data_IF_767970185446
#
_entry.id   IF_767970185446
#
_cell.length_a   1.000
_cell.length_b   1.000
_cell.length_c   1.000
_cell.angle_alpha   90.00
_cell.angle_beta   90.00
_cell.angle_gamma   90.00
#
_symmetry.space_group_name_H-M   'P 1'
#
loop_
_entity.id
_entity.type
_entity.pdbx_description
1 polymer ?
#
# COMPACT_ATOMS: atom_id res chain seq x y z
N UNK A 1 25.26 -0.68 -61.48
CA UNK A 1 24.62 -0.28 -59.94
C UNK A 1 23.90 -1.19 -59.86
N UNK A 2 23.71 -1.88 -58.33
CA UNK A 2 22.60 -2.44 -58.45
C UNK A 2 21.00 -1.92 -58.09
N UNK A 3 20.07 -2.57 -58.06
CA UNK A 3 18.73 -2.18 -57.48
C UNK A 3 19.09 -1.87 -56.61
N UNK A 4 19.62 -2.05 -55.58
CA UNK A 4 19.70 -1.74 -53.89
C UNK A 4 20.38 -0.06 -53.80
N UNK A 5 21.33 -0.02 -54.78
CA UNK A 5 22.21 1.10 -54.96
C UNK A 5 21.51 2.24 -54.97
N UNK A 6 20.51 1.58 -56.20
CA UNK A 6 19.66 3.23 -57.15
C UNK A 6 18.26 3.08 -56.02
N UNK A 7 17.75 2.27 -55.10
CA UNK A 7 17.11 2.51 -53.82
C UNK A 7 17.82 3.85 -52.92
N UNK A 8 18.83 3.18 -52.90
CA UNK A 8 19.69 4.32 -51.15
C UNK A 8 19.81 5.77 -52.06
N UNK A 9 20.05 5.97 -53.58
CA UNK A 9 20.40 7.04 -54.18
C UNK A 9 18.91 7.93 -53.91
N UNK A 10 18.01 7.01 -54.15
CA UNK A 10 16.54 7.81 -54.50
C UNK A 10 16.23 8.09 -53.15
N UNK A 11 16.72 7.29 -52.03
CA UNK A 11 16.37 7.83 -50.75
C UNK A 11 16.99 8.94 -50.16
N UNK A 12 18.19 9.24 -49.98
CA UNK A 12 19.24 10.51 -50.68
C UNK A 12 19.06 11.59 -51.09
N UNK A 13 18.05 11.34 -52.20
CA UNK A 13 17.48 12.74 -53.14
C UNK A 13 18.46 13.05 -54.34
N UNK A 14 19.62 11.60 -54.53
CA UNK A 14 20.87 12.13 -55.67
C UNK A 14 20.48 11.79 -56.87
N UNK A 15 19.66 10.98 -57.33
CA UNK A 15 18.80 10.56 -58.34
C UNK A 15 18.68 11.91 -59.16
N UNK A 16 19.08 11.74 -60.74
CA UNK A 16 17.99 12.63 -61.79
C UNK A 16 16.98 12.38 -61.83
N UNK A 17 16.05 13.38 -62.30
CA UNK A 17 14.58 13.19 -62.44
C UNK A 17 13.97 12.30 -63.79
N UNK A 18 14.57 11.87 -64.39
CA UNK A 18 14.31 10.70 -65.13
C UNK A 18 14.47 9.46 -64.43
N UNK A 19 15.47 9.18 -63.88
CA UNK A 19 15.56 7.81 -63.01
C UNK A 19 14.62 7.85 -61.96
N UNK A 20 14.44 9.42 -61.34
CA UNK A 20 13.71 9.25 -60.17
C UNK A 20 12.62 8.68 -60.43
N UNK A 21 12.30 8.54 -61.46
CA UNK A 21 10.57 8.77 -62.46
C UNK A 21 10.51 7.05 -62.79
N UNK A 22 11.30 6.58 -62.98
CA UNK A 22 11.77 5.20 -63.40
C UNK A 22 11.34 4.49 -61.65
N UNK A 23 12.55 4.89 -61.06
CA UNK A 23 12.24 3.99 -59.98
C UNK A 23 10.87 4.22 -59.03
N UNK A 24 10.20 5.66 -59.27
CA UNK A 24 8.67 5.67 -58.57
C UNK A 24 7.58 4.86 -59.10
N UNK A 25 8.07 4.76 -60.47
CA UNK A 25 7.19 3.56 -61.30
C UNK A 25 7.24 2.36 -61.12
N UNK A 26 8.36 1.55 -61.11
CA UNK A 26 8.48 0.74 -60.62
C UNK A 26 8.12 -0.02 -59.13
N UNK A 27 8.59 1.21 -58.25
CA UNK A 27 8.05 1.08 -56.71
C UNK A 27 6.19 0.91 -56.33
N UNK A 28 6.03 1.64 -57.45
CA UNK A 28 3.82 1.73 -57.60
C UNK A 28 4.04 0.22 -58.76
N UNK A 29 4.70 -0.03 -59.31
CA UNK A 29 4.31 -1.43 -59.95
C UNK A 29 4.59 -2.65 -58.81
N UNK A 30 5.56 -2.06 -58.22
CA UNK A 30 5.91 -3.30 -57.58
C UNK A 30 4.18 -3.66 -56.05
N UNK A 31 4.45 -2.34 -55.63
CA UNK A 31 2.86 -2.24 -55.17
C UNK A 31 1.99 -2.33 -55.25
N UNK A 32 1.33 -2.21 -56.53
CA UNK A 32 -0.04 -2.52 -57.23
C UNK A 32 0.45 -4.09 -57.57
N UNK A 33 1.19 -5.01 -57.58
CA UNK A 33 1.48 -6.27 -57.53
C UNK A 33 1.45 -6.62 -56.31
N UNK A 34 1.89 -5.99 -55.36
CA UNK A 34 1.69 -6.49 -53.90
C UNK A 34 0.52 -6.57 -53.25
N UNK A 35 -0.41 -5.62 -53.79
CA UNK A 35 -1.78 -5.05 -53.51
C UNK A 35 -2.64 -6.63 -53.76
N UNK A 36 -2.90 -6.57 -55.48
CA UNK A 36 -3.07 -7.83 -56.40
C UNK A 36 -3.03 -8.69 -55.47
N UNK A 37 -1.93 -9.34 -55.46
CA UNK A 37 -1.55 -10.66 -54.53
C UNK A 37 -2.13 -10.83 -53.04
N UNK A 38 -2.28 -9.83 -52.69
CA UNK A 38 -3.07 -9.38 -51.08
C UNK A 38 -4.67 -10.03 -50.96
N UNK A 39 -5.46 -9.09 -52.47
CA UNK A 39 -6.60 -9.50 -52.64
C UNK A 39 -7.04 -10.61 -52.59
N UNK A 40 -6.41 -11.62 -53.80
CA UNK A 40 -6.83 -12.80 -54.45
C UNK A 40 -6.55 -13.90 -53.08
N UNK A 41 -5.52 -13.57 -52.28
CA UNK A 41 -4.89 -14.76 -51.24
C UNK A 41 -5.85 -14.68 -50.32
N UNK A 42 -6.04 -16.57 -50.13
CA UNK A 42 -6.62 -17.48 -49.14
C UNK A 42 -6.11 -17.00 -47.62
N UNK A 43 -6.62 -16.49 -46.55
CA UNK A 43 -6.04 -16.36 -44.91
C UNK A 43 -5.04 -17.46 -45.17
N UNK A 44 -4.03 -17.10 -44.71
CA UNK A 44 -3.02 -18.26 -44.04
C UNK A 44 -2.84 -19.24 -43.24
N UNK A 45 -2.70 -20.87 -43.12
CA UNK A 45 -2.98 -21.44 -42.14
C UNK A 45 -1.99 -22.16 -41.79
N UNK A 46 -2.09 -22.54 -40.29
CA UNK A 46 -0.62 -22.86 -39.43
C UNK A 46 -0.13 -24.38 -40.17
N UNK A 47 -0.23 -24.47 -40.62
CA UNK A 47 0.20 -26.07 -41.78
C UNK A 47 1.20 -25.49 -42.60
N UNK A 48 1.14 -24.29 -43.22
CA UNK A 48 2.54 -23.59 -43.89
C UNK A 48 4.19 -23.45 -42.63
N UNK A 49 3.81 -23.38 -41.84
CA UNK A 49 4.98 -23.46 -40.66
C UNK A 49 5.94 -24.45 -40.41
N UNK A 50 4.75 -25.88 -41.44
CA UNK A 50 5.87 -27.39 -40.97
C UNK A 50 6.59 -27.78 -41.85
N UNK A 51 6.64 -26.81 -43.51
CA UNK A 51 7.61 -27.46 -44.25
C UNK A 51 8.52 -27.05 -44.70
N UNK A 52 9.53 -26.39 -43.23
CA UNK A 52 10.54 -26.02 -42.92
C UNK A 52 11.69 -27.16 -43.03
N UNK A 53 12.03 -28.13 -43.62
CA UNK A 53 13.44 -28.68 -43.70
C UNK A 53 13.72 -29.44 -45.07
N UNK A 54 12.68 -29.72 -46.16
CA UNK A 54 12.89 -30.52 -47.00
C UNK A 54 12.86 -29.97 -48.61
N UNK A 55 13.87 -29.27 -48.74
CA UNK A 55 14.09 -28.58 -50.40
C UNK A 55 16.00 -28.95 -50.57
N UNK A 56 16.33 -30.11 -50.23
CA UNK A 56 17.06 -30.58 -51.08
C UNK A 56 17.31 -32.28 -50.57
N UNK A 57 16.09 -33.17 -51.59
CA UNK A 57 16.53 -34.89 -51.67
C UNK A 57 15.28 -34.73 -52.44
N UNK A 58 15.04 -34.94 -53.89
CA UNK A 58 14.62 -35.29 -54.67
C UNK A 58 15.14 -35.42 -56.21
N UNK A 59 16.17 -36.10 -56.59
CA UNK A 59 16.43 -36.35 -57.73
C UNK A 59 16.17 -38.37 -57.69
N UNK A 60 15.11 -38.22 -58.11
CA UNK A 60 15.23 -39.66 -58.76
C UNK A 60 13.81 -40.23 -59.62
N UNK A 61 13.81 -40.23 -60.81
CA UNK A 61 13.41 -40.89 -61.79
C UNK A 61 12.69 -42.11 -61.74
N UNK A 62 11.56 -42.33 -61.62
CA UNK A 62 10.64 -43.41 -62.52
C UNK A 62 9.35 -43.32 -62.45
N UNK A 63 8.06 -43.15 -63.45
CA UNK A 63 7.26 -43.80 -64.02
C UNK A 63 6.46 -42.88 -64.94
N UNK A 64 6.48 -42.93 -66.50
CA UNK A 64 5.36 -42.24 -67.00
C UNK A 64 5.81 -43.07 -68.28
N UNK A 65 5.16 -44.56 -68.00
CA UNK A 65 4.87 -45.08 -69.52
C UNK A 65 3.33 -44.94 -69.51
N UNK A 66 3.12 -45.21 -70.77
CA UNK A 66 1.38 -45.27 -71.47
C UNK A 66 0.75 -44.29 -71.43
N UNK A 67 0.03 -43.79 -72.31
CA UNK A 67 -0.44 -44.24 -73.84
C UNK A 67 -0.32 -42.56 -74.18
N UNK A 68 -0.10 -42.73 -75.57
CA UNK A 68 -0.68 -43.02 -76.90
C UNK A 68 -0.16 -43.40 -78.12
N UNK A 69 -0.07 -44.21 -78.99
CA UNK A 69 0.70 -44.14 -80.29
C UNK A 69 -0.91 -43.92 -81.17
N UNK A 70 -0.72 -42.88 -81.98
CA UNK A 70 -0.29 -42.74 -83.65
C UNK A 70 -2.23 -42.61 -84.45
N UNK A 71 -2.16 -41.42 -84.87
CA UNK A 71 -2.35 -41.00 -85.58
C UNK A 71 -2.35 -39.71 -86.51
N UNK A 72 -1.50 -39.95 -87.71
CA UNK A 72 -1.77 -38.98 -88.86
C UNK A 72 -1.49 -37.70 -89.08
N UNK A 73 -0.18 -37.27 -89.60
CA UNK A 73 0.21 -35.91 -89.86
C UNK A 73 -0.94 -35.48 -90.99
N UNK A 74 -1.40 -33.94 -91.10
CA UNK A 74 -1.53 -33.35 -91.99
C UNK A 74 -1.26 -31.75 -91.40
N UNK A 75 -0.93 -31.23 -92.77
CA UNK A 75 -0.11 -29.33 -92.15
C UNK A 75 -1.32 -28.75 -91.14
N UNK A 76 0.13 -28.08 -90.73
CA UNK A 76 -0.33 -26.55 -90.64
C UNK A 76 0.99 -26.51 -89.62
N UNK A 77 1.68 -26.32 -89.75
CA UNK A 77 3.62 -25.56 -89.44
C UNK A 77 3.50 -24.29 -89.30
N UNK A 78 2.19 -23.32 -88.41
CA UNK A 78 2.52 -21.94 -87.89
C UNK A 78 1.86 -21.78 -86.88
N UNK A 79 0.46 -22.40 -86.45
CA UNK A 79 -0.03 -21.90 -85.37
C UNK A 79 0.32 -23.00 -84.19
N UNK A 80 1.30 -24.12 -84.15
CA UNK A 80 1.44 -24.69 -83.03
C UNK A 80 2.79 -23.74 -82.30
N UNK A 81 3.42 -22.88 -82.87
CA UNK A 81 4.60 -22.67 -82.28
C UNK A 81 4.71 -21.08 -81.38
N UNK A 82 3.62 -20.41 -81.47
CA UNK A 82 2.65 -19.57 -81.14
C UNK A 82 1.75 -19.86 -79.66
N UNK A 83 1.49 -20.72 -79.44
CA UNK A 83 0.40 -21.47 -78.67
C UNK A 83 1.38 -22.58 -77.48
N UNK A 84 2.80 -22.90 -78.00
CA UNK A 84 3.45 -23.41 -77.20
C UNK A 84 4.81 -22.50 -76.66
N UNK A 85 4.82 -21.68 -76.97
CA UNK A 85 5.53 -20.85 -76.63
C UNK A 85 4.69 -19.39 -75.43
N UNK A 86 3.12 -19.06 -75.84
CA UNK A 86 2.74 -18.50 -75.23
C UNK A 86 2.01 -19.20 -73.67
N UNK A 87 1.46 -20.55 -74.16
CA UNK A 87 1.52 -21.68 -73.17
C UNK A 87 2.19 -21.64 -71.75
N UNK A 88 3.83 -21.34 -72.16
CA UNK A 88 5.28 -21.98 -71.35
C UNK A 88 5.18 -20.58 -71.07
N UNK A 89 5.02 -19.37 -71.24
CA UNK A 89 5.68 -18.30 -70.78
C UNK A 89 4.06 -17.91 -69.59
N UNK A 90 3.19 -18.28 -69.87
CA UNK A 90 1.87 -18.16 -68.77
C UNK A 90 2.07 -19.18 -67.62
N UNK A 91 2.82 -20.68 -67.77
CA UNK A 91 2.52 -21.78 -66.72
C UNK A 91 4.17 -21.44 -66.31
N UNK A 92 4.83 -20.55 -66.72
CA UNK A 92 6.42 -19.85 -65.90
C UNK A 92 5.74 -18.93 -65.01
N UNK A 93 5.10 -17.78 -65.90
CA UNK A 93 4.65 -16.56 -64.73
C UNK A 93 3.49 -17.25 -64.03
N UNK A 94 2.99 -18.09 -63.95
CA UNK A 94 1.81 -18.74 -62.82
C UNK A 94 2.66 -19.30 -61.19
N UNK A 95 3.65 -20.26 -62.26
CA UNK A 95 5.23 -20.75 -61.47
C UNK A 95 5.86 -19.44 -61.04
N UNK A 96 6.42 -18.65 -61.06
CA UNK A 96 7.11 -17.57 -61.00
C UNK A 96 5.91 -16.66 -60.20
N UNK A 97 4.73 -16.07 -59.88
CA UNK A 97 3.59 -15.71 -59.19
C UNK A 97 3.54 -16.46 -58.37
N UNK A 98 3.76 -18.27 -58.14
CA UNK A 98 3.47 -18.60 -56.83
C UNK A 98 4.47 -18.77 -55.88
N UNK A 99 5.93 -18.88 -56.87
CA UNK A 99 6.96 -18.99 -55.85
C UNK A 99 7.10 -17.34 -55.35
N UNK A 100 6.62 -16.54 -55.60
CA UNK A 100 6.67 -14.68 -55.02
C UNK A 100 5.81 -14.68 -54.19
N UNK A 101 4.15 -15.25 -54.20
CA UNK A 101 3.62 -15.31 -53.31
C UNK A 101 3.84 -16.12 -52.28
N UNK A 102 4.49 -17.23 -52.22
CA UNK A 102 4.99 -18.27 -50.98
C UNK A 102 6.11 -17.32 -50.73
N UNK A 103 6.87 -16.93 -51.33
CA UNK A 103 8.24 -16.18 -50.22
C UNK A 103 7.14 -14.91 -49.56
N UNK A 104 6.41 -14.13 -50.24
CA UNK A 104 6.05 -13.45 -49.31
C UNK A 104 5.37 -13.81 -48.19
N UNK A 105 4.69 -14.53 -48.44
CA UNK A 105 3.79 -15.29 -47.25
C UNK A 105 4.36 -15.92 -46.00
N UNK A 106 5.94 -16.66 -46.30
CA UNK A 106 6.55 -16.98 -45.60
C UNK A 106 7.61 -15.75 -44.95
N UNK A 107 7.62 -14.93 -45.67
CA UNK A 107 8.52 -13.48 -44.96
C UNK A 107 7.06 -12.46 -43.92
N UNK A 108 6.07 -12.89 -44.12
CA UNK A 108 4.75 -12.35 -43.57
C UNK A 108 4.47 -12.90 -42.15
N UNK A 109 4.15 -13.98 -42.76
CA UNK A 109 4.16 -14.83 -41.18
C UNK A 109 5.56 -15.05 -40.35
N UNK A 110 7.00 -15.31 -40.60
CA UNK A 110 7.85 -15.02 -39.81
C UNK A 110 7.97 -13.54 -39.26
N UNK A 111 7.51 -12.38 -39.67
CA UNK A 111 7.25 -10.84 -39.62
C UNK A 111 6.28 -10.97 -38.50
N UNK A 112 5.19 -11.64 -38.65
CA UNK A 112 4.18 -11.60 -37.66
C UNK A 112 4.58 -12.67 -36.46
N UNK A 113 5.13 -13.58 -36.36
CA UNK A 113 5.69 -14.44 -35.32
C UNK A 113 6.58 -13.99 -34.44
N UNK A 114 7.26 -13.02 -35.36
CA UNK A 114 8.64 -12.36 -34.29
C UNK A 114 7.50 -11.18 -33.39
N UNK A 115 6.91 -10.31 -34.69
CA UNK A 115 6.04 -9.10 -33.58
C UNK A 115 5.44 -9.68 -32.58
N UNK A 116 4.24 -10.54 -32.91
CA UNK A 116 3.78 -11.88 -32.31
C UNK A 116 4.68 -11.73 -30.74
N UNK A 117 5.46 -12.70 -31.02
CA UNK A 117 6.41 -12.82 -29.82
C UNK A 117 6.48 -11.79 -28.96
N UNK A 118 7.28 -10.69 -29.48
CA UNK A 118 7.66 -9.75 -28.86
C UNK A 118 6.88 -8.69 -28.35
N UNK A 119 4.99 -8.91 -28.59
CA UNK A 119 4.14 -8.39 -28.01
C UNK A 119 3.79 -8.79 -26.61
N UNK A 120 3.61 -10.52 -26.74
CA UNK A 120 3.57 -11.74 -25.96
C UNK A 120 4.35 -11.44 -24.95
N UNK A 121 5.73 -11.07 -25.40
CA UNK A 121 6.39 -11.08 -23.87
C UNK A 121 5.97 -9.19 -23.28
N UNK A 122 6.08 -8.43 -23.80
CA UNK A 122 5.47 -7.07 -23.15
C UNK A 122 4.15 -7.86 -22.05
N UNK A 123 3.73 -8.14 -22.79
CA UNK A 123 2.17 -8.36 -22.23
C UNK A 123 2.30 -9.30 -20.98
N UNK A 124 3.34 -10.38 -20.93
CA UNK A 124 4.01 -11.46 -19.82
C UNK A 124 4.26 -10.58 -19.13
N UNK A 125 5.24 -9.68 -19.30
CA UNK A 125 5.85 -9.43 -18.62
C UNK A 125 5.56 -7.49 -17.58
N UNK A 126 4.02 -7.26 -18.27
CA UNK A 126 3.61 -6.20 -17.46
C UNK A 126 2.25 -6.78 -16.64
N UNK A 127 2.40 -8.39 -16.79
CA UNK A 127 1.23 -9.41 -16.07
C UNK A 127 1.56 -9.93 -14.93
N UNK A 128 2.85 -10.31 -15.34
CA UNK A 128 3.52 -11.05 -14.05
C UNK A 128 5.00 -10.92 -13.48
N UNK A 129 5.59 -9.38 -13.91
CA UNK A 129 7.30 -9.03 -13.51
C UNK A 129 6.81 -7.68 -13.05
N UNK A 130 5.94 -6.74 -13.75
CA UNK A 130 6.06 -5.06 -13.61
C UNK A 130 5.37 -5.10 -12.31
N UNK A 131 3.95 -5.88 -12.35
CA UNK A 131 3.33 -5.61 -10.72
C UNK A 131 4.13 -5.70 -9.69
N UNK A 132 5.18 -6.88 -9.46
CA UNK A 132 5.74 -6.87 -8.24
C UNK A 132 6.97 -6.14 -8.51
N UNK A 133 7.77 -5.65 -9.77
CA UNK A 133 8.39 -4.61 -9.38
C UNK A 133 8.28 -3.16 -9.25
N UNK A 134 7.05 -2.70 -9.50
CA UNK A 134 6.53 -1.24 -9.39
C UNK A 134 6.04 -1.30 -7.65
N UNK A 135 5.94 -2.83 -7.10
CA UNK A 135 5.51 -2.70 -5.79
C UNK A 135 6.12 -2.33 -4.89
N UNK A 136 7.63 -2.74 -4.96
CA UNK A 136 8.89 -2.56 -4.13
C UNK A 136 8.81 -1.24 -4.23
N UNK A 137 8.78 -0.11 -4.65
CA UNK A 137 8.76 1.51 -4.51
C UNK A 137 8.16 1.87 -4.06
N UNK A 138 6.76 1.02 -3.06
CA UNK A 138 6.00 1.92 -2.32
C UNK A 138 6.03 1.40 -0.68
N UNK A 139 5.31 1.32 0.22
CA UNK A 139 5.26 0.61 1.44
C UNK A 139 4.60 -0.83 1.38
N UNK A 140 5.16 -1.67 1.80
CA UNK A 140 4.91 -3.05 1.50
C UNK A 140 4.67 -3.56 3.04
N UNK A 141 3.36 -3.83 3.30
CA UNK A 141 2.59 -3.84 4.47
C UNK A 141 2.93 -5.90 4.70
N UNK A 142 3.20 -6.32 3.82
CA UNK A 142 3.46 -7.69 4.11
C UNK A 142 4.84 -7.91 4.17
N UNK A 143 6.17 -6.81 3.97
CA UNK A 143 7.67 -7.16 4.66
C UNK A 143 7.32 -7.55 5.75
N UNK A 144 8.50 -8.87 5.64
CA UNK A 144 8.79 -9.23 7.20
C UNK A 144 9.54 -7.96 8.60
N UNK A 145 8.87 -7.71 8.91
CA UNK A 145 9.82 -6.82 10.29
C UNK A 145 10.10 -7.45 11.48
N UNK A 146 10.34 -8.77 11.36
CA UNK A 146 10.96 -9.55 12.25
C UNK A 146 10.25 -11.23 12.24
N UNK A 147 11.27 -11.91 12.54
CA UNK A 147 10.98 -13.61 12.34
C UNK A 147 11.75 -14.35 13.12
N UNK A 148 10.52 -14.78 14.29
CA UNK A 148 11.06 -15.69 15.66
C UNK A 148 10.33 -16.61 15.38
N UNK A 149 10.99 -18.14 15.62
CA UNK A 149 10.59 -19.49 16.05
C UNK A 149 9.28 -19.61 14.83
N UNK A 150 9.20 -19.36 13.65
CA UNK A 150 8.43 -19.53 12.51
C UNK A 150 7.06 -18.63 12.40
N UNK A 151 7.32 -17.51 13.76
CA UNK A 151 6.18 -16.00 13.48
C UNK A 151 6.99 -15.89 12.48
N UNK A 152 5.92 -14.67 11.58
CA UNK A 152 6.49 -13.73 10.90
C UNK A 152 5.65 -12.63 11.36
N UNK A 153 6.39 -11.23 11.81
CA UNK A 153 5.70 -10.00 11.57
C UNK A 153 5.37 -9.41 10.78
N UNK A 154 4.48 -8.69 10.23
CA UNK A 154 4.30 -8.21 8.91
C UNK A 154 4.60 -6.85 9.24
N UNK A 155 5.24 -6.04 8.19
CA UNK A 155 5.86 -4.31 8.65
C UNK A 155 4.22 -3.57 9.06
N UNK A 156 3.06 -3.50 8.11
CA UNK A 156 2.04 -2.79 8.85
C UNK A 156 1.34 -3.23 10.46
N UNK A 157 1.25 -4.56 10.53
CA UNK A 157 0.91 -5.10 11.80
C UNK A 157 2.28 -4.46 12.98
N UNK A 158 3.07 -4.25 13.16
CA UNK A 158 4.14 -3.54 13.73
C UNK A 158 4.09 -2.28 13.61
N UNK A 159 3.82 -1.37 12.57
CA UNK A 159 3.88 -0.33 12.79
C UNK A 159 2.46 -0.18 13.42
N UNK A 160 1.13 -0.44 13.17
CA UNK A 160 -0.19 -0.38 13.64
C UNK A 160 0.08 -0.66 15.15
N UNK A 161 0.30 -1.63 15.49
CA UNK A 161 0.60 -1.81 16.73
C UNK A 161 1.24 -0.77 17.89
N UNK A 162 2.41 -0.25 17.25
CA UNK A 162 2.97 0.79 17.71
C UNK A 162 2.56 1.81 18.23
N UNK A 163 1.68 2.20 16.75
CA UNK A 163 0.77 3.74 16.71
C UNK A 163 -0.28 3.37 17.37
N UNK A 164 -0.97 2.30 17.50
CA UNK A 164 -2.64 2.14 17.84
C UNK A 164 -2.07 2.44 19.51
N UNK A 165 -0.64 1.90 20.09
CA UNK A 165 -0.66 1.93 21.74
C UNK A 165 -0.38 3.71 22.05
N UNK A 166 0.21 4.29 21.20
CA UNK A 166 0.55 5.05 21.52
C UNK A 166 -0.46 6.44 21.28
N UNK A 167 -1.47 6.23 20.37
CA UNK A 167 -2.29 7.15 20.28
C UNK A 167 -4.16 6.95 20.43
N UNK A 168 -4.33 5.29 20.57
CA UNK A 168 -5.46 5.33 20.26
C UNK A 168 -5.69 4.26 21.52
N UNK A 169 -5.88 5.28 22.65
CA UNK A 169 -6.30 4.48 24.37
C UNK A 169 -7.56 3.64 24.21
N UNK A 170 -7.70 2.05 24.45
CA UNK A 170 -8.75 1.33 24.32
C UNK A 170 -9.49 0.90 22.95
N UNK A 171 -8.59 1.02 22.09
CA UNK A 171 -8.38 0.90 20.47
C UNK A 171 -7.12 0.39 19.90
N UNK A 172 -6.29 -0.68 20.76
CA UNK A 172 -5.15 -1.21 20.01
C UNK A 172 -5.41 -2.01 19.11
N UNK A 173 -4.19 -2.05 17.93
CA UNK A 173 -4.69 -3.15 17.10
C UNK A 173 -3.37 -3.26 16.38
N UNK A 174 -2.90 -5.03 16.52
CA UNK A 174 -1.95 -5.34 16.22
C UNK A 174 -1.51 -6.39 15.39
N UNK A 175 -2.78 -6.49 13.94
CA UNK A 175 -2.78 -7.49 13.23
C UNK A 175 -3.64 -6.90 11.80
N UNK A 176 -2.94 -6.98 10.86
CA UNK A 176 -3.14 -6.09 9.61
C UNK A 176 -3.40 -7.71 8.67
N UNK A 177 -4.51 -7.84 7.88
CA UNK A 177 -4.67 -8.90 7.13
C UNK A 177 -4.10 -8.29 5.46
N UNK A 178 -3.32 -7.98 4.47
CA UNK A 178 -3.10 -7.17 3.81
C UNK A 178 -2.46 -8.33 2.31
N UNK A 179 -3.73 -7.92 1.05
CA UNK A 179 -3.53 -9.10 0.02
C UNK A 179 -3.10 -8.12 -1.09
N UNK A 180 -2.13 -8.49 -1.28
CA UNK A 180 -1.71 -7.95 -2.56
C UNK A 180 -2.36 -7.82 -3.94
N UNK A 181 -2.59 -6.69 -4.90
CA UNK A 181 -3.30 -6.41 -5.84
C UNK A 181 -2.30 -6.30 -6.90
N UNK A 182 -0.87 -6.33 -6.69
CA UNK A 182 0.27 -5.42 -7.32
C UNK A 182 0.38 -4.59 -7.20
N UNK A 183 1.60 -3.68 -8.00
CA UNK A 183 1.42 -2.00 -8.61
C UNK A 183 1.30 -1.22 -7.27
N UNK A 184 1.97 -2.11 -5.75
CA UNK A 184 1.82 -0.86 -5.17
C UNK A 184 0.18 -1.33 -4.28
N UNK A 185 -0.40 -1.97 -4.99
CA UNK A 185 -1.61 -2.22 -4.50
C UNK A 185 -2.05 -3.01 -3.10
N UNK A 186 -2.69 -3.07 -2.32
CA UNK A 186 -2.82 -4.11 -1.16
C UNK A 186 -4.92 -3.74 -0.66
N UNK A 187 -5.55 -5.36 -0.64
CA UNK A 187 -6.52 -5.02 -0.15
C UNK A 187 -6.20 -5.45 1.67
N UNK A 188 -6.86 -3.81 2.07
CA UNK A 188 -6.25 -4.22 3.78
C UNK A 188 -7.56 -4.75 4.59
N UNK A 189 -7.74 -5.28 5.63
CA UNK A 189 -8.57 -5.39 6.73
C UNK A 189 -7.69 -5.96 8.41
N UNK A 190 -8.29 -4.81 8.85
CA UNK A 190 -7.48 -4.42 10.43
C UNK A 190 -8.41 -5.06 11.21
N UNK A 191 -8.47 -6.36 11.69
CA UNK A 191 -9.05 -6.70 13.12
C UNK A 191 -9.26 -6.40 14.37
N UNK A 192 -10.25 -5.64 15.15
CA UNK A 192 -10.32 -5.50 16.39
C UNK A 192 -9.97 -7.08 17.20
N UNK A 193 -8.70 -7.26 17.80
CA UNK A 193 -8.41 -8.63 18.36
C UNK A 193 -8.79 -8.23 19.88
N UNK A 194 -9.11 -7.55 20.35
CA UNK A 194 -9.87 -7.46 21.84
C UNK A 194 -10.85 -6.14 22.18
N UNK A 195 -12.01 -6.81 22.87
CA UNK A 195 -12.68 -5.75 23.17
C UNK A 195 -13.26 -5.80 24.48
N UNK A 196 -13.59 -4.85 25.60
CA UNK A 196 -14.43 -5.00 26.89
C UNK A 196 -16.01 -5.03 26.65
N UNK A 197 -16.53 -4.31 25.37
CA UNK A 197 -17.98 -4.46 24.81
C UNK A 197 -18.80 -5.54 24.61
N UNK A 198 -17.72 -6.74 24.14
CA UNK A 198 -18.04 -8.00 23.70
C UNK A 198 -18.14 -7.43 21.76
N UNK A 199 -18.17 -6.23 20.92
CA UNK A 199 -18.11 -5.80 20.16
C UNK A 199 -17.26 -5.13 19.47
N UNK A 200 -16.95 -6.11 18.27
CA UNK A 200 -15.65 -6.06 17.96
C UNK A 200 -15.69 -4.83 16.53
N UNK A 201 -14.99 -3.89 16.45
CA UNK A 201 -14.91 -3.05 15.05
C UNK A 201 -13.60 -3.08 14.04
N UNK A 202 -13.73 -4.24 13.16
CA UNK A 202 -12.67 -4.08 12.16
C UNK A 202 -13.11 -3.50 11.12
N UNK A 203 -11.87 -2.75 10.59
CA UNK A 203 -12.02 -2.24 10.01
C UNK A 203 -11.21 -3.08 8.23
N UNK A 204 -11.78 -2.18 7.30
CA UNK A 204 -11.27 -2.94 5.79
C UNK A 204 -11.32 -1.56 5.12
N UNK A 205 -10.09 -1.82 4.07
CA UNK A 205 -9.34 -0.72 3.48
C UNK A 205 -8.93 -0.84 2.33
N UNK A 206 -8.10 -0.11 1.18
CA UNK A 206 -7.19 -0.43 0.23
C UNK A 206 -6.22 0.66 0.41
N UNK A 207 -5.33 -0.18 0.26
CA UNK A 207 -3.47 1.12 0.73
C UNK A 207 -3.28 0.84 -1.41
N UNK A 208 -3.21 2.19 -1.47
CA UNK A 208 -2.47 2.33 -2.85
C UNK A 208 -1.43 3.29 -3.17
N UNK A 209 -0.16 2.66 -3.21
CA UNK A 209 0.73 3.01 -3.59
C UNK A 209 1.15 3.82 -2.21
N UNK A 210 1.34 3.79 -0.96
CA UNK A 210 1.58 4.30 0.30
C UNK A 210 0.11 5.36 0.87
N UNK A 211 -1.23 5.14 -0.15
CA UNK A 211 -1.76 5.94 0.47
C UNK A 211 -3.22 5.08 0.81
N UNK A 212 -3.62 5.09 2.27
CA UNK A 212 -4.52 4.12 2.76
C UNK A 212 -5.44 4.70 2.79
N UNK A 213 -6.37 4.08 2.41
CA UNK A 213 -8.08 4.43 2.74
C UNK A 213 -8.92 3.95 3.39
N UNK A 214 -9.94 3.84 4.08
CA UNK A 214 -10.78 3.24 5.42
C UNK A 214 -12.01 3.22 4.84
N UNK A 215 -12.60 2.67 4.98
CA UNK A 215 -14.11 2.73 4.61
C UNK A 215 -14.80 3.14 5.80
N UNK A 216 -14.09 2.87 7.07
CA UNK A 216 -14.72 3.85 8.22
C UNK A 216 -13.39 4.58 8.86
N UNK A 217 -13.32 5.44 8.77
CA UNK A 217 -12.36 6.16 8.89
C UNK A 217 -12.00 6.69 10.49
N UNK A 218 -13.24 6.88 11.30
CA UNK A 218 -13.43 7.22 12.36
C UNK A 218 -12.44 6.15 13.77
N UNK A 219 -12.79 4.93 13.18
CA UNK A 219 -12.27 4.10 14.36
C UNK A 219 -11.00 3.87 14.27
N UNK A 220 -10.07 4.21 13.34
CA UNK A 220 -8.35 4.82 13.69
C UNK A 220 -8.45 6.26 13.92
N UNK A 221 -8.96 6.78 14.45
CA UNK A 221 -8.89 8.22 14.11
C UNK A 221 -8.49 8.71 15.57
N UNK A 222 -7.72 9.86 15.63
CA UNK A 222 -6.61 9.59 16.89
C UNK A 222 -7.63 10.43 17.45
N UNK A 223 -7.78 10.54 19.14
CA UNK A 223 -8.52 11.32 19.83
C UNK A 223 -8.20 13.20 20.04
N UNK A 224 -8.47 13.97 19.51
CA UNK A 224 -8.12 15.41 19.77
C UNK A 224 -8.75 15.79 21.05
N UNK A 225 -7.19 16.15 21.65
CA UNK A 225 -7.89 17.41 23.47
C UNK A 225 -8.40 16.42 23.84
N UNK A 226 -8.15 15.12 24.47
CA UNK A 226 -8.70 14.71 25.63
C UNK A 226 -8.26 14.79 27.18
N UNK A 227 -7.21 15.54 27.12
CA UNK A 227 -6.61 16.03 28.80
C UNK A 227 -6.53 17.13 28.43
N UNK A 228 -6.51 17.74 29.70
CA UNK A 228 -6.06 18.94 30.41
C UNK A 228 -4.88 19.02 31.11
N UNK A 229 -4.08 19.32 30.69
CA UNK A 229 -2.43 19.73 30.83
C UNK A 229 -2.52 20.14 32.27
N UNK A 230 -2.05 19.44 33.91
CA UNK A 230 -1.71 20.12 34.91
C UNK A 230 -0.52 21.98 34.98
N UNK A 231 -1.37 22.49 35.23
CA UNK A 231 -0.95 23.79 35.44
C UNK A 231 -1.38 24.68 34.04
N UNK A 232 -1.89 24.52 33.03
CA UNK A 232 -2.13 25.06 31.88
C UNK A 232 -3.63 25.80 31.86
N UNK A 233 -3.38 26.55 32.28
CA UNK A 233 -4.67 28.05 32.59
C UNK A 233 -4.90 28.47 31.08
N UNK A 234 -4.47 28.36 30.36
CA UNK A 234 -4.69 28.50 28.42
C UNK A 234 -5.92 27.74 28.21
N UNK A 235 -5.85 26.65 28.57
CA UNK A 235 -6.63 25.70 27.71
C UNK A 235 -8.08 25.78 28.26
N UNK A 236 -8.31 26.49 29.77
CA UNK A 236 -9.52 27.03 29.94
C UNK A 236 -10.07 28.32 29.65
N UNK A 237 -9.40 28.96 28.62
CA UNK A 237 -9.63 30.25 28.00
C UNK A 237 -10.73 30.55 27.06
N UNK A 238 -11.75 31.30 27.28
CA UNK A 238 -13.24 31.62 26.60
C UNK A 238 -13.26 32.57 26.27
N UNK A 239 -13.80 33.16 25.11
CA UNK A 239 -14.50 34.21 24.71
C UNK A 239 -15.67 34.46 24.22
N UNK A 240 -16.65 35.34 25.39
CA UNK A 240 -18.29 35.07 24.63
C UNK A 240 -18.18 36.51 23.32
N UNK A 241 -18.89 36.40 22.62
CA UNK A 241 -19.11 37.17 21.73
C UNK A 241 -21.47 37.78 22.15
N UNK A 242 -21.54 39.08 22.39
CA UNK A 242 -22.66 39.43 23.01
C UNK A 242 -23.30 39.85 21.56
N UNK A 243 -24.63 40.16 21.79
CA UNK A 243 -25.81 40.37 20.60
C UNK A 243 -25.13 41.45 19.62
N UNK A 244 -24.08 42.41 20.20
CA UNK A 244 -23.49 43.58 19.18
C UNK A 244 -22.20 43.23 19.02
N UNK A 245 -21.63 42.26 18.58
CA UNK A 245 -20.22 41.37 17.94
C UNK A 245 -19.62 42.19 18.90
N UNK A 246 -19.76 42.26 20.65
CA UNK A 246 -18.53 42.63 21.25
C UNK A 246 -18.11 41.38 22.27
N UNK A 247 -16.65 40.91 22.06
CA UNK A 247 -16.10 39.98 22.42
C UNK A 247 -15.47 40.58 24.23
N UNK A 248 -15.95 39.32 25.06
CA UNK A 248 -15.49 39.39 26.77
C UNK A 248 -14.82 37.96 26.89
N UNK A 249 -13.97 38.37 27.74
CA UNK A 249 -12.95 37.17 28.21
C UNK A 249 -13.91 36.39 29.23
N UNK A 250 -14.36 35.19 29.61
CA UNK A 250 -14.87 34.94 30.29
C UNK A 250 -13.75 34.87 31.52
N UNK A 251 -14.42 34.51 32.61
CA UNK A 251 -13.53 34.32 34.21
C UNK A 251 -12.98 32.91 33.80
N UNK A 252 -11.94 32.62 33.97
CA UNK A 252 -10.78 31.10 33.17
C UNK A 252 -11.29 30.38 34.43
N UNK A 253 -11.66 30.99 35.71
CA UNK A 253 -12.13 29.82 36.85
C UNK A 253 -13.37 29.25 36.98
N UNK A 254 -13.67 30.35 36.36
CA UNK A 254 -15.64 30.17 36.95
C UNK A 254 -15.52 28.97 35.71
N UNK A 255 -15.23 29.14 34.47
CA UNK A 255 -15.43 28.15 33.18
C UNK A 255 -14.69 26.61 33.61
N UNK A 256 -13.66 26.78 33.89
CA UNK A 256 -13.13 25.52 34.74
C UNK A 256 -14.07 24.76 35.74
N UNK A 257 -14.60 25.46 36.31
CA UNK A 257 -15.23 24.83 37.47
C UNK A 257 -16.77 24.76 36.80
N UNK A 258 -17.03 25.25 35.82
CA UNK A 258 -18.54 24.90 35.22
C UNK A 258 -18.25 23.83 34.62
N UNK A 259 -17.33 24.08 33.72
CA UNK A 259 -16.91 22.40 32.44
C UNK A 259 -16.77 21.44 33.59
N UNK A 260 -16.12 21.29 34.94
CA UNK A 260 -16.22 20.07 35.69
C UNK A 260 -17.42 19.58 36.23
N UNK A 261 -18.26 20.58 36.34
CA UNK A 261 -19.78 20.65 36.97
C UNK A 261 -20.54 19.98 35.94
N UNK A 262 -20.60 20.37 34.49
CA UNK A 262 -21.22 19.92 33.52
C UNK A 262 -20.79 18.18 33.24
N UNK A 263 -19.24 18.07 33.43
CA UNK A 263 -18.89 16.73 33.28
C UNK A 263 -19.11 15.45 34.03
N UNK A 264 -19.63 15.86 35.23
CA UNK A 264 -20.04 15.54 36.44
C UNK A 264 -21.62 15.06 36.67
N UNK A 265 -22.22 16.25 36.04
CA UNK A 265 -23.94 16.15 35.45
C UNK A 265 -24.38 15.05 34.11
N UNK A 266 -23.23 14.93 33.37
CA UNK A 266 -23.43 14.22 32.03
C UNK A 266 -23.09 12.95 32.46
N UNK A 267 -21.89 12.37 33.00
CA UNK A 267 -21.86 11.12 33.45
C UNK A 267 -22.57 10.48 34.62
N UNK A 268 -23.56 11.74 35.21
CA UNK A 268 -24.79 11.18 36.66
C UNK A 268 -26.19 11.09 35.35
N UNK A 269 -25.99 11.37 34.32
CA UNK A 269 -27.23 10.83 33.54
C UNK A 269 -26.58 9.85 32.15
N UNK A 270 -25.65 9.45 32.66
CA UNK A 270 -25.02 8.19 32.31
C UNK A 270 -26.15 6.21 32.36
N UNK A 271 -25.94 5.67 31.58
CA UNK A 271 -26.70 4.10 31.89
C UNK A 271 -25.72 3.36 32.65
N UNK A 272 -26.06 2.93 33.57
CA UNK A 272 -25.50 2.56 34.64
C UNK A 272 -24.25 0.66 34.45
N UNK A 273 -24.65 0.53 32.86
CA UNK A 273 -24.81 -0.82 32.39
C UNK A 273 -23.69 -0.82 31.08
N UNK A 274 -23.65 1.00 30.50
CA UNK A 274 -22.59 1.10 29.47
C UNK A 274 -21.32 0.88 29.94
N UNK A 275 -20.53 0.85 28.81
CA UNK A 275 -18.97 1.20 28.66
C UNK A 275 -18.76 3.07 28.11
N UNK A 276 -17.77 3.36 28.80
CA UNK A 276 -16.97 4.33 28.33
C UNK A 276 -15.69 4.30 28.47
N UNK A 277 -15.34 5.41 27.22
CA UNK A 277 -13.35 5.38 27.41
C UNK A 277 -13.79 6.20 28.35
N UNK A 278 -12.79 6.85 29.42
CA UNK A 278 -12.50 7.95 30.36
C UNK A 278 -11.12 8.21 30.24
N UNK A 279 -11.22 9.41 29.74
CA UNK A 279 -9.71 10.03 29.62
C UNK A 279 -9.41 10.78 31.04
N UNK A 280 -8.98 10.67 31.67
CA UNK A 280 -8.92 11.32 33.59
C UNK A 280 -7.77 12.13 33.61
N UNK A 281 -7.96 13.84 33.35
CA UNK A 281 -6.77 14.68 34.01
C UNK A 281 -6.68 14.57 35.48
N UNK A 282 -5.25 14.73 35.40
CA UNK A 282 -5.16 15.03 37.15
C UNK A 282 -4.32 16.02 37.52
N UNK A 283 -4.33 16.52 38.62
CA UNK A 283 -4.53 18.13 39.26
C UNK A 283 -2.34 18.32 39.19
N UNK A 284 -1.61 17.56 39.06
CA UNK A 284 0.01 17.59 39.13
C UNK A 284 -0.22 16.71 38.26
N UNK A 285 1.88 17.05 37.76
CA UNK A 285 2.28 16.00 37.11
C UNK A 285 2.29 15.02 38.36
N UNK A 286 2.58 13.60 38.06
CA UNK A 286 3.24 12.38 38.37
C UNK A 286 4.31 12.18 38.04
N UNK A 287 5.32 11.56 38.84
CA UNK A 287 6.49 10.70 38.67
C UNK A 287 5.58 9.15 38.44
N UNK A 288 6.56 8.54 37.24
CA UNK A 288 5.30 7.29 36.71
C UNK A 288 5.27 6.09 38.16
N UNK A 289 6.28 5.98 38.87
CA UNK A 289 6.12 5.43 39.87
C UNK A 289 5.15 5.47 41.50
N UNK A 290 5.08 6.71 41.14
CA UNK A 290 4.09 7.61 42.27
C UNK A 290 2.54 7.40 41.62
N UNK A 291 2.19 7.30 40.81
CA UNK A 291 1.17 7.16 39.78
C UNK A 291 0.57 5.95 39.74
N UNK A 292 1.44 4.74 39.03
CA UNK A 292 1.08 3.44 39.52
C UNK A 292 0.64 3.07 40.76
N UNK A 293 1.71 3.45 41.92
CA UNK A 293 1.08 3.60 42.75
C UNK A 293 -0.03 3.64 43.89
N UNK A 294 -0.55 4.72 43.21
CA UNK A 294 -2.01 5.50 43.75
C UNK A 294 -2.81 4.71 42.62
N UNK A 295 -2.74 4.30 41.69
CA UNK A 295 -3.48 3.81 40.47
C UNK A 295 -3.83 2.09 41.17
N UNK A 296 -2.86 1.63 41.30
CA UNK A 296 -3.26 0.66 42.29
C UNK A 296 -3.54 0.50 43.84
N UNK A 297 -4.09 1.39 44.18
CA UNK A 297 -4.13 1.48 45.38
C UNK A 297 -6.43 1.99 45.63
N UNK A 298 -6.17 2.89 44.36
CA UNK A 298 -7.75 2.90 43.89
C UNK A 298 -8.48 1.75 42.75
N UNK A 299 -7.80 0.63 41.96
CA UNK A 299 -7.74 -0.16 41.51
C UNK A 299 -8.38 -1.73 42.33
N UNK A 300 -7.62 -1.21 43.87
CA UNK A 300 -8.19 -2.61 44.59
C UNK A 300 -9.17 -2.40 44.97
N UNK A 301 -9.69 -1.10 44.78
CA UNK A 301 -11.12 -0.90 46.03
C UNK A 301 -12.08 -0.10 44.82
N UNK A 302 -11.83 -0.25 43.88
CA UNK A 302 -12.92 0.36 42.71
C UNK A 302 -13.04 -0.87 41.56
N UNK A 303 -14.08 -0.61 40.47
CA UNK A 303 -14.60 -2.00 39.49
C UNK A 303 -13.00 -1.65 38.26
N UNK A 304 -11.97 -1.26 38.52
CA UNK A 304 -10.79 -0.99 37.55
C UNK A 304 -10.15 -1.75 37.37
N UNK A 305 -9.53 -1.81 35.75
CA UNK A 305 -8.73 -3.18 35.88
C UNK A 305 -7.79 -2.76 35.11
N UNK A 306 -6.48 -3.23 35.28
CA UNK A 306 -5.05 -2.87 34.84
C UNK A 306 -4.46 -2.85 33.21
N UNK A 307 -5.56 -3.87 32.77
CA UNK A 307 -5.37 -4.33 31.24
C UNK A 307 -5.93 -3.42 30.43
N UNK A 308 -6.76 -2.27 31.10
CA UNK A 308 -7.72 -1.18 30.83
C UNK A 308 -6.71 0.07 30.69
N UNK A 309 -5.44 0.17 31.58
CA UNK A 309 -4.64 1.70 31.84
C UNK A 309 -4.41 1.85 30.70
N UNK A 310 -4.24 3.03 30.35
CA UNK A 310 -3.17 3.50 29.46
C UNK A 310 -3.08 5.10 30.15
N UNK A 311 -1.67 5.35 30.01
CA UNK A 311 -0.69 6.47 30.66
C UNK A 311 -0.61 7.01 29.83
N UNK A 312 -1.08 8.58 29.88
CA UNK A 312 -0.51 10.13 29.12
C UNK A 312 0.95 10.58 29.82
N UNK A 313 1.51 9.92 29.30
CA UNK A 313 2.74 11.11 29.74
C UNK A 313 3.17 12.05 28.80
N UNK A 314 3.40 13.16 30.13
CA UNK A 314 3.84 14.52 29.62
C UNK A 314 5.02 14.92 28.71
N UNK A 315 5.80 15.43 27.87
CA UNK A 315 6.33 15.69 26.96
C UNK A 315 6.83 17.09 26.72
N UNK A 316 7.94 17.53 26.63
CA UNK A 316 8.30 19.05 26.66
C UNK A 316 9.04 19.35 25.47
N UNK A 317 8.48 20.51 24.53
CA UNK A 317 9.52 21.08 23.71
C UNK A 317 11.25 21.82 24.16
N UNK A 318 11.90 22.11 23.88
CA UNK A 318 12.80 23.15 24.50
C UNK A 318 12.44 24.88 25.06
N UNK A 319 11.49 25.41 24.38
CA UNK A 319 10.34 26.45 24.71
C UNK A 319 9.66 25.61 26.05
N UNK A 320 9.69 24.38 26.68
CA UNK A 320 8.41 24.60 27.52
C UNK A 320 7.06 23.73 27.46
N UNK A 321 6.60 24.11 25.36
CA UNK A 321 5.20 23.52 25.25
C UNK A 321 5.16 21.94 25.03
N UNK A 322 4.20 21.58 25.24
CA UNK A 322 3.65 20.35 25.04
C UNK A 322 2.89 20.39 24.10
N UNK A 323 3.51 19.96 23.07
CA UNK A 323 3.15 19.46 21.49
C UNK A 323 2.05 18.39 21.05
N UNK A 324 2.11 17.22 21.68
CA UNK A 324 1.19 16.33 22.03
C UNK A 324 0.72 15.77 23.06
N UNK A 325 -0.52 16.05 24.23
CA UNK A 325 -0.77 15.79 25.48
C UNK A 325 -1.67 14.30 25.17
N UNK A 326 -1.68 13.56 24.28
CA UNK A 326 -2.77 12.41 23.65
C UNK A 326 -1.49 11.30 23.10
N UNK A 327 -0.33 11.67 24.16
CA UNK A 327 0.71 10.28 23.75
C UNK A 327 0.77 9.40 25.01
N UNK A 328 1.30 8.26 24.74
CA UNK A 328 1.10 7.29 26.00
C UNK A 328 1.38 5.81 25.78
N UNK A 329 0.74 4.94 26.42
CA UNK A 329 1.36 3.93 26.36
C UNK A 329 0.43 3.40 27.75
N UNK A 330 0.46 1.44 27.37
CA UNK A 330 -0.17 0.54 28.62
C UNK A 330 0.46 -0.08 28.88
N UNK A 331 1.18 -0.02 30.02
CA UNK A 331 2.01 -0.17 31.17
C UNK A 331 1.51 -2.30 31.28
N UNK A 332 0.52 -2.36 30.94
CA UNK A 332 0.70 -3.63 30.97
C UNK A 332 0.14 -4.47 29.70
N UNK A 333 1.37 -5.45 29.58
CA UNK A 333 1.41 -6.38 28.43
C UNK A 333 0.34 -6.95 27.61
N UNK A 334 0.06 -6.87 26.64
CA UNK A 334 -1.26 -7.36 26.23
C UNK A 334 -1.04 -7.44 24.27
N UNK A 335 -2.26 -7.87 23.88
CA UNK A 335 -2.04 -8.22 22.41
C UNK A 335 -1.34 -9.56 21.92
N UNK A 336 -1.16 -9.75 20.68
CA UNK A 336 -0.55 -10.90 20.07
C UNK A 336 1.26 -10.87 20.19
N UNK A 337 1.71 -11.90 20.24
CA UNK A 337 2.91 -12.17 19.92
C UNK A 337 4.10 -11.57 18.95
N UNK A 338 5.06 -11.02 18.86
CA UNK A 338 5.71 -9.99 17.57
C UNK A 338 6.70 -10.29 17.92
N UNK A 339 7.70 -10.31 16.68
CA UNK A 339 8.80 -10.37 16.18
C UNK A 339 9.41 -8.74 15.57
N UNK A 340 10.27 -8.15 16.34
CA UNK A 340 10.98 -7.08 15.59
C UNK A 340 12.71 -7.15 15.91
N UNK A 341 13.14 -6.32 15.30
CA UNK A 341 14.48 -6.03 16.05
C UNK A 341 15.22 -5.42 17.42
N UNK A 342 14.85 -6.42 18.00
CA UNK A 342 15.26 -5.75 19.55
C UNK A 342 16.45 -5.33 19.62
N UNK A 343 17.78 -5.35 19.37
CA UNK A 343 18.35 -4.37 19.70
C UNK A 343 18.23 -3.35 19.19
N UNK A 344 18.09 -2.76 17.92
CA UNK A 344 17.52 -1.84 17.94
C UNK A 344 16.14 -0.94 18.55
N UNK A 345 14.94 -1.35 19.08
CA UNK A 345 14.13 -0.99 19.81
C UNK A 345 13.93 -1.87 21.03
N UNK A 346 14.23 -1.72 21.91
CA UNK A 346 14.21 -3.02 23.17
C UNK A 346 13.04 -2.61 23.99
N UNK A 347 12.63 -3.17 24.56
CA UNK A 347 10.82 -3.29 24.83
C UNK A 347 9.98 -2.59 23.85
N UNK A 348 9.97 -2.58 22.97
CA UNK A 348 9.24 -2.55 21.89
C UNK A 348 7.63 -3.00 21.98
N UNK A 349 7.62 -4.05 22.15
CA UNK A 349 6.37 -4.69 22.56
C UNK A 349 6.71 -5.40 24.38
N UNK A 350 6.16 -4.88 25.34
CA UNK A 350 5.99 -5.59 26.07
C UNK A 350 5.83 -7.31 26.56
N UNK A 351 4.85 -7.71 26.03
CA UNK A 351 4.58 -9.40 25.63
C UNK A 351 5.83 -9.98 25.46
N UNK A 352 6.52 -9.27 24.43
CA UNK A 352 7.65 -10.16 23.90
C UNK A 352 9.05 -10.09 24.18
N UNK A 353 8.75 -9.21 25.77
CA UNK A 353 10.33 -8.83 25.82
C UNK A 353 10.55 -9.34 27.51
N UNK A 354 9.76 -10.35 28.03
CA UNK A 354 9.69 -11.26 29.06
C UNK A 354 10.52 -12.34 28.94
N UNK A 355 11.50 -12.80 29.81
CA UNK A 355 12.17 -14.07 29.76
C UNK A 355 11.15 -14.61 30.53
N UNK A 356 10.13 -15.50 30.08
CA UNK A 356 9.07 -15.81 30.59
C UNK A 356 8.34 -16.26 31.85
N UNK A 357 7.41 -15.41 32.31
CA UNK A 357 6.80 -15.18 33.70
C UNK A 357 6.92 -14.58 35.03
N UNK A 358 7.30 -13.43 34.57
CA UNK A 358 7.48 -12.17 35.40
C UNK A 358 6.59 -11.61 35.44
N UNK A 359 5.07 -11.15 36.31
CA UNK A 359 4.26 -9.99 36.18
C UNK A 359 4.82 -8.95 37.03
N UNK A 360 6.22 -8.65 36.94
CA UNK A 360 7.25 -7.46 37.70
C UNK A 360 7.34 -6.38 36.55
N UNK A 361 7.21 -6.23 35.52
CA UNK A 361 7.67 -5.14 34.48
C UNK A 361 6.75 -3.57 34.87
N UNK A 362 5.13 -4.17 35.11
CA UNK A 362 4.46 -2.66 35.21
C UNK A 362 4.77 -1.44 36.10
N UNK A 363 5.59 -2.23 36.98
CA UNK A 363 6.15 -1.13 38.50
C UNK A 363 7.56 -0.73 37.88
N UNK A 364 8.19 -1.16 36.88
CA UNK A 364 9.37 -1.13 36.72
C UNK A 364 9.32 -0.10 35.34
N UNK A 365 10.12 1.16 36.31
CA UNK A 365 9.92 2.75 35.88
C UNK A 365 10.71 2.70 34.40
N UNK A 366 12.11 2.21 34.88
CA UNK A 366 13.17 1.78 33.53
C UNK A 366 12.54 1.36 32.71
N UNK A 367 12.26 0.08 32.95
CA UNK A 367 11.12 -0.91 31.83
C UNK A 367 10.47 -0.10 31.28
N UNK A 368 9.81 0.86 31.71
CA UNK A 368 8.68 1.35 30.67
C UNK A 368 9.26 2.42 30.20
N UNK A 369 10.38 3.40 30.98
CA UNK A 369 10.82 4.55 29.93
C UNK A 369 11.17 4.24 28.69
N UNK A 370 11.85 2.59 28.84
CA UNK A 370 12.39 2.03 27.39
C UNK A 370 11.81 1.82 26.75
N UNK A 371 10.48 0.83 26.99
CA UNK A 371 9.44 1.06 25.97
C UNK A 371 8.63 2.25 24.98
N UNK A 372 8.49 3.08 26.43
CA UNK A 372 8.08 4.80 25.66
C UNK A 372 8.71 5.05 24.59
N UNK A 373 10.18 4.93 24.94
CA UNK A 373 11.32 5.98 24.48
C UNK A 373 11.33 5.10 22.86
N UNK A 374 11.52 3.53 22.99
CA UNK A 374 11.98 2.52 21.94
C UNK A 374 10.04 2.58 20.64
N UNK A 375 9.13 3.13 21.35
CA UNK A 375 7.73 3.50 20.36
C UNK A 375 7.89 4.58 19.77
N UNK A 376 8.65 5.68 20.39
CA UNK A 376 9.00 6.43 19.62
C UNK A 376 9.99 6.59 18.85
N UNK A 377 11.13 6.19 19.34
CA UNK A 377 12.31 5.56 17.87
C UNK A 377 12.06 5.08 16.78
N UNK A 378 11.00 4.22 16.94
CA UNK A 378 10.64 3.39 15.96
C UNK A 378 9.56 4.27 15.10
N UNK A 379 8.45 5.09 15.67
CA UNK A 379 7.73 5.61 14.77
C UNK A 379 8.64 7.15 14.23
N UNK A 380 9.51 7.55 14.78
CA UNK A 380 10.41 8.41 14.36
C UNK A 380 10.89 7.34 12.99
N UNK A 381 11.64 6.45 13.04
CA UNK A 381 12.09 5.78 11.86
C UNK A 381 11.14 5.18 10.52
N UNK A 382 10.27 5.28 11.45
CA UNK A 382 9.17 4.25 10.02
C UNK A 382 7.49 5.31 9.85
N UNK A 383 8.02 6.79 9.81
CA UNK A 383 6.53 7.72 9.61
C UNK A 383 5.80 7.30 8.38
N UNK A 384 6.04 6.34 7.05
CA UNK A 384 4.65 6.18 6.85
C UNK A 384 3.36 5.84 6.95
N UNK A 385 3.53 4.99 8.62
CA UNK A 385 2.11 5.04 8.74
C UNK A 385 1.36 6.38 9.40
N UNK A 386 2.55 7.33 10.07
CA UNK A 386 1.93 8.72 10.01
C UNK A 386 1.35 9.28 9.52
N UNK A 387 1.93 9.09 7.93
CA UNK A 387 1.52 9.65 6.58
C UNK A 387 -0.16 8.92 6.29
N UNK A 388 0.07 7.58 6.52
CA UNK A 388 -1.11 6.55 6.01
C UNK A 388 -2.43 7.07 6.87
N UNK A 389 -2.35 7.35 8.56
CA UNK A 389 -2.66 8.06 9.59
C UNK A 389 -3.32 9.12 9.24
N UNK A 390 -3.01 10.10 7.74
CA UNK A 390 -3.62 11.61 8.11
C UNK A 390 -2.69 12.18 8.70
N UNK A 391 -1.50 12.09 9.36
CA UNK A 391 -0.92 12.83 10.32
C UNK A 391 0.68 13.99 9.20
N UNK A 392 0.63 14.82 9.61
CA UNK A 392 2.13 15.71 9.46
C UNK A 392 3.13 14.82 9.71
N UNK A 393 4.20 14.59 8.60
CA UNK A 393 5.31 13.77 8.66
C UNK A 393 6.09 15.30 8.65
N UNK A 394 6.09 16.62 9.58
CA UNK A 394 6.61 17.91 9.62
C UNK A 394 7.50 16.86 11.04
N UNK A 395 7.23 16.71 11.47
CA UNK A 395 7.70 16.53 12.98
C UNK A 395 9.05 15.04 13.61
N UNK A 396 9.47 15.25 12.29
CA UNK A 396 10.92 13.93 13.12
C UNK A 396 11.41 14.62 14.16
N UNK A 397 11.61 16.17 14.12
CA UNK A 397 12.30 17.11 15.49
C UNK A 397 11.49 16.40 17.00
N UNK A 398 10.16 16.59 16.76
CA UNK A 398 9.18 16.40 17.84
C UNK A 398 9.75 15.11 18.89
N UNK A 399 9.70 13.97 18.05
CA UNK A 399 10.09 12.38 18.83
C UNK A 399 11.10 12.26 19.40
N UNK A 400 12.04 13.12 18.80
CA UNK A 400 13.37 13.43 19.64
C UNK A 400 13.54 14.25 20.34
N UNK A 401 12.62 15.11 20.34
CA UNK A 401 12.83 16.02 21.71
C UNK A 401 11.68 15.38 22.66
N UNK A 402 10.87 14.65 22.35
CA UNK A 402 10.03 13.54 23.67
C UNK A 402 11.12 12.54 24.13
N UNK A 403 11.61 12.20 23.13
CA UNK A 403 12.72 11.22 24.00
C UNK A 403 13.67 11.54 24.57
N UNK A 404 14.34 13.03 24.45
CA UNK A 404 15.51 13.72 25.25
C UNK A 404 14.56 14.03 26.86
N UNK A 405 13.24 14.65 26.67
CA UNK A 405 12.73 14.69 27.36
C UNK A 405 12.07 13.68 28.52
N UNK A 406 11.84 12.73 28.05
CA UNK A 406 12.05 11.28 28.96
C UNK A 406 13.01 11.34 29.56
N UNK A 407 14.41 10.62 28.37
CA UNK A 407 15.56 10.37 29.53
C UNK A 407 15.88 11.05 30.29
N UNK A 408 15.65 12.83 30.03
CA UNK A 408 16.41 13.96 31.00
C UNK A 408 15.23 13.67 32.45
N UNK A 409 14.12 13.86 31.99
CA UNK A 409 13.28 13.85 33.36
C UNK A 409 12.51 13.00 34.13
N UNK A 410 12.72 11.91 32.94
CA UNK A 410 11.75 10.20 33.44
C UNK A 410 10.38 10.86 32.83
N UNK A 411 9.80 9.17 33.11
CA UNK A 411 8.11 9.17 33.08
C UNK A 411 7.61 10.39 33.92
N UNK A 412 6.88 11.35 33.25
CA UNK A 412 6.04 11.85 34.11
C UNK A 412 4.87 11.95 33.63
N UNK A 413 3.49 11.42 34.47
CA UNK A 413 2.21 11.12 33.74
C UNK A 413 1.51 12.52 34.16
N UNK A 414 0.60 12.78 33.37
CA UNK A 414 -0.62 13.72 33.20
C UNK A 414 -1.80 13.82 33.19
N UNK A 415 -2.20 12.56 33.06
CA UNK A 415 -3.49 11.74 32.72
C UNK A 415 -3.00 10.27 32.21
N UNK A 416 -4.66 9.53 32.39
CA UNK A 416 -4.61 8.27 31.88
C UNK A 416 -6.02 8.48 31.12
N UNK A 417 -5.95 7.35 30.44
CA UNK A 417 -7.41 6.49 29.85
C UNK A 417 -7.60 5.66 30.20
N UNK A 418 -8.77 5.16 30.53
CA UNK A 418 -9.77 3.83 30.68
C UNK A 418 -11.14 3.86 30.88
N UNK A 419 -11.33 1.92 30.03
CA UNK A 419 -12.58 1.41 30.18
C UNK A 419 -13.11 1.29 31.06
N UNK A 420 -14.58 2.45 31.40
CA UNK A 420 -14.98 2.08 32.82
C UNK A 420 -16.48 2.35 32.46
N UNK A 421 -17.35 2.33 33.63
CA UNK A 421 -19.01 2.14 33.69
C UNK A 421 -18.88 3.55 34.22
N UNK A 422 -20.40 4.13 34.06
CA UNK A 422 -20.64 5.70 35.36
C UNK A 422 -20.04 5.66 36.79
N UNK A 423 -20.60 4.17 37.71
CA UNK A 423 -20.29 4.37 39.01
C UNK A 423 -19.01 4.53 39.43
N UNK A 424 -18.31 4.24 38.32
CA UNK A 424 -16.66 4.17 38.76
C UNK A 424 -16.38 5.73 38.54
N UNK A 425 -16.47 5.83 37.33
CA UNK A 425 -16.33 7.68 36.71
C UNK A 425 -16.64 8.60 38.20
N UNK A 426 -17.79 8.27 38.53
CA UNK A 426 -18.10 9.29 39.29
C UNK A 426 -17.73 8.84 40.87
N UNK A 427 -17.18 8.15 41.12
CA UNK A 427 -16.05 7.65 42.13
C UNK A 427 -14.30 8.09 41.89
N UNK A 428 -14.21 8.14 40.99
CA UNK A 428 -12.84 8.94 40.65
C UNK A 428 -12.71 10.32 40.54
N UNK A 429 -14.21 11.13 40.56
CA UNK A 429 -14.25 12.30 40.79
C UNK A 429 -14.14 13.01 41.96
N UNK A 430 -13.90 11.87 42.95
CA UNK A 430 -13.67 12.06 44.35
C UNK A 430 -12.37 11.72 45.08
N UNK A 431 -11.53 11.57 43.90
CA UNK A 431 -9.95 11.38 44.50
C UNK A 431 -9.11 12.79 44.14
N UNK A 432 -8.80 13.30 44.97
CA UNK A 432 -8.36 15.08 44.89
C UNK A 432 -7.36 14.72 43.76
N UNK A 433 -6.49 13.63 43.74
CA UNK A 433 -5.69 13.82 42.28
C UNK A 433 -6.61 13.74 41.16
N UNK A 434 -7.83 13.39 40.43
CA UNK A 434 -8.41 13.94 40.03
C UNK A 434 -8.98 15.45 39.49
N UNK A 435 -8.64 15.88 37.96
CA UNK A 435 -8.75 16.95 37.93
C UNK A 435 -10.06 17.39 36.84
N UNK A 436 -10.64 16.52 35.91
CA UNK A 436 -10.92 16.10 34.59
C UNK A 436 -11.32 15.05 34.56
N UNK A 437 -12.42 14.90 33.83
CA UNK A 437 -12.71 13.66 33.09
C UNK A 437 -13.81 13.89 31.73
N UNK A 438 -13.15 13.19 30.77
CA UNK A 438 -13.72 13.64 29.37
C UNK A 438 -13.76 11.91 29.03
N UNK A 439 -15.33 12.09 28.67
CA UNK A 439 -15.47 10.21 28.37
C UNK A 439 -16.11 10.33 26.53
N UNK A 440 -15.86 9.38 26.31
CA UNK A 440 -16.51 8.75 24.86
C UNK A 440 -17.42 7.46 24.87
N UNK A 441 -18.45 7.43 24.73
CA UNK A 441 -19.47 6.13 24.67
C UNK A 441 -18.41 5.24 23.77
N UNK A 442 -18.13 3.54 24.02
CA UNK A 442 -17.86 2.90 23.63
C UNK A 442 -19.15 1.89 23.22
N UNK A 443 -19.16 1.76 21.76
CA UNK A 443 -19.76 1.46 20.91
C UNK A 443 -20.41 -0.11 20.95
#
# INVERSE_FOLDING_TARGET
MTYRELLQLYKQGKLDMEKKKQVEAEIEKQDAISEFLYEEGDIPDFSDLENGEDCFNNLDDKNQKAEWQDSKIDGNIEKRQGNLQSKREDDFNEQFMKEIRHSIRKAFIKMGTIVGAVVLIFVLCAVFILPKAVSKFYYDPNEAAGAYEGMTTTRMSLDLSVYSELYLPGNYRDQVNAVSRGYGEYDIVIPQTYTWTGKFTSVSGRLVRGKLTLYDNNILSRPALMFYLPGDENAWEAWETDENGKETKVDTEARKQESIQYSKEEISGYNDNDWYTAYVSINELMDYKDFIDWFEKISDKKDLEWGNLWCAVHTEEEDGYCGEPNIGFCPYASGSGMSWDKDKYPYLSLLDNADAYNEAEVTDADAMQTHFTSMLSYMQDHDDILSMMGQSTDYQEDYQNMIDYVKKSGLKIHGFAISTKKKTLLELYKEDVVSYIQTTPQN
#
